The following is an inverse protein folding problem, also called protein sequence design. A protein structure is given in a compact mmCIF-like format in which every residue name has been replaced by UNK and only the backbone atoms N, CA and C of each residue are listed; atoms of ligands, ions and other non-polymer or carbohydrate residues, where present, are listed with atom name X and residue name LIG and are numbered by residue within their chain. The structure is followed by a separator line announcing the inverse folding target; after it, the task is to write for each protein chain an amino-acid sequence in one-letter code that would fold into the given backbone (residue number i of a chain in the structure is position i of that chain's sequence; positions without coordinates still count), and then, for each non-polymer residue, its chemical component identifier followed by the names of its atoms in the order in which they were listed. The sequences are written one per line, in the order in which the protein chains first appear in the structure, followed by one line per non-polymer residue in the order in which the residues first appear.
data_IF_939839226936
#
_entry.id   IF_939839226936
#
_cell.length_a   1.000
_cell.length_b   1.000
_cell.length_c   1.000
_cell.angle_alpha   90.00
_cell.angle_beta   90.00
_cell.angle_gamma   90.00
#
_symmetry.space_group_name_H-M   'P 1'
#
loop_
_entity.id
_entity.type
_entity.pdbx_description
1 polymer ?
#
# COMPACT_ATOMS: atom_id res chain seq x y z
N UNK A 1 -19.36 19.78 8.47
CA UNK A 1 -19.57 18.45 7.62
C UNK A 1 -17.45 18.30 7.40
N UNK A 2 -17.85 16.62 7.41
CA UNK A 2 -16.19 16.12 7.41
C UNK A 2 -16.14 16.77 5.59
N UNK A 3 -14.78 17.17 5.29
CA UNK A 3 -14.44 16.74 4.43
C UNK A 3 -14.14 15.43 4.21
N UNK A 4 -14.96 14.78 3.39
CA UNK A 4 -14.59 13.29 3.13
C UNK A 4 -13.72 13.35 2.08
N UNK A 5 -12.20 13.29 2.53
CA UNK A 5 -10.79 13.43 1.47
C UNK A 5 -11.24 12.23 0.47
N UNK A 6 -11.46 11.67 -0.53
CA UNK A 6 -11.60 10.65 -1.68
C UNK A 6 -9.81 10.01 -0.88
N UNK A 7 -9.72 9.16 -0.60
CA UNK A 7 -8.78 8.46 0.18
C UNK A 7 -8.52 7.61 -0.95
N UNK A 8 -9.20 7.32 -2.04
CA UNK A 8 -9.27 6.37 -3.17
C UNK A 8 -9.44 7.22 -4.24
N UNK A 9 -8.72 6.62 -5.30
CA UNK A 9 -9.16 6.97 -6.84
C UNK A 9 -9.21 5.88 -7.69
N UNK A 10 -10.16 5.19 -8.30
CA UNK A 10 -10.05 4.46 -9.29
C UNK A 10 -9.65 4.40 -10.48
N UNK A 11 -8.72 3.30 -10.91
CA UNK A 11 -8.47 3.42 -12.70
C UNK A 11 -8.23 1.70 -13.16
N UNK A 12 -7.88 1.85 -14.46
CA UNK A 12 -8.26 0.25 -14.83
C UNK A 12 -6.91 -0.62 -14.17
N UNK A 13 -7.13 -2.03 -13.85
CA UNK A 13 -6.11 -2.32 -13.59
C UNK A 13 -4.75 -2.84 -14.50
N UNK A 14 -4.95 -2.51 -15.56
CA UNK A 14 -3.87 -2.43 -16.85
C UNK A 14 -2.59 -1.39 -16.46
N UNK A 15 -3.54 -0.48 -15.96
CA UNK A 15 -2.33 1.25 -15.77
C UNK A 15 -1.88 0.56 -14.74
N UNK A 16 -2.02 -0.21 -13.49
CA UNK A 16 -1.31 -0.30 -12.71
C UNK A 16 0.43 -0.91 -13.00
N UNK A 17 1.60 -0.37 -12.41
CA UNK A 17 2.45 -0.57 -12.65
C UNK A 17 3.37 -1.06 -11.59
N UNK A 18 4.27 -2.05 -11.92
CA UNK A 18 4.99 -2.66 -11.21
C UNK A 18 5.61 -1.43 -10.08
N UNK A 19 5.76 -1.87 -8.66
CA UNK A 19 6.16 -1.05 -7.55
C UNK A 19 5.11 0.34 -7.57
N UNK A 20 4.11 -0.31 -8.27
CA UNK A 20 2.69 1.13 -7.91
C UNK A 20 2.08 0.56 -6.70
N UNK A 21 0.99 1.35 -6.26
CA UNK A 21 0.35 1.52 -4.79
C UNK A 21 -1.34 0.73 -5.61
N UNK A 22 -1.58 -0.01 -4.82
CA UNK A 22 -2.92 -0.91 -4.95
C UNK A 22 -3.85 -1.03 -3.60
N UNK A 23 -5.26 -0.68 -3.96
CA UNK A 23 -5.94 -1.38 -2.68
C UNK A 23 -6.09 -2.55 -2.96
N UNK A 24 -5.40 -4.18 -1.91
CA UNK A 24 -6.71 -4.66 -1.77
C UNK A 24 -6.84 -5.48 -0.44
N UNK A 25 -8.09 -6.05 -0.21
CA UNK A 25 -8.82 -6.73 1.02
C UNK A 25 -8.45 -5.00 1.86
N UNK A 26 -9.20 -3.60 1.48
CA UNK A 26 -9.30 -2.90 2.14
C UNK A 26 -7.81 -2.44 2.87
N UNK A 27 -6.67 -2.34 2.30
CA UNK A 27 -5.16 -2.16 2.79
C UNK A 27 -5.00 -1.52 1.27
N UNK A 28 -3.34 -0.67 1.95
CA UNK A 28 -3.35 0.01 0.37
C UNK A 28 -1.61 -1.08 0.61
N UNK A 29 -1.59 -1.50 -0.54
CA UNK A 29 -0.63 -2.53 -0.89
C UNK A 29 0.51 -1.97 -1.72
N UNK A 30 1.87 -2.12 -2.12
CA UNK A 30 2.86 -2.19 -3.00
C UNK A 30 3.01 -3.15 -3.87
N UNK A 31 3.35 -3.08 -4.99
CA UNK A 31 2.68 -4.14 -5.93
C UNK A 31 4.19 -4.07 -6.44
N UNK A 32 4.70 -6.01 -6.14
CA UNK A 32 6.07 -6.35 -5.92
C UNK A 32 5.97 -6.94 -7.43
N UNK A 33 5.25 -8.10 -7.88
CA UNK A 33 5.17 -8.37 -9.77
C UNK A 33 3.49 -8.56 -10.13
N UNK A 34 3.54 -8.56 -11.17
CA UNK A 34 2.87 -8.28 -12.34
C UNK A 34 2.44 -9.70 -13.48
N UNK A 35 1.74 -10.12 -13.77
CA UNK A 35 1.63 -11.19 -14.91
C UNK A 35 0.22 -10.63 -16.00
N UNK A 36 1.21 -10.40 -16.71
CA UNK A 36 -0.71 -10.25 -17.98
C UNK A 36 -0.61 -11.29 -18.63
N UNK A 37 -1.75 -11.78 -18.73
CA UNK A 37 -2.51 -12.84 -19.58
C UNK A 37 -3.40 -13.28 -19.92
N UNK A 38 -3.87 -13.65 -21.08
CA UNK A 38 -5.13 -13.46 -21.63
C UNK A 38 -6.14 -12.20 -21.10
N UNK A 39 -5.14 -10.79 -21.34
CA UNK A 39 -6.33 -9.80 -21.08
C UNK A 39 -7.12 -9.65 -19.20
N UNK A 40 -6.10 -11.07 -18.26
CA UNK A 40 -6.11 -10.67 -17.56
C UNK A 40 -4.83 -10.20 -16.66
N UNK A 41 -4.90 -9.58 -15.43
CA UNK A 41 -3.07 -8.75 -14.90
C UNK A 41 -3.46 -9.60 -13.58
N UNK A 42 -2.85 -10.54 -13.10
CA UNK A 42 -2.53 -11.32 -12.33
C UNK A 42 -1.31 -10.31 -11.02
N UNK A 43 -1.91 -9.99 -10.18
CA UNK A 43 -0.81 -8.88 -9.11
C UNK A 43 -0.23 -9.54 -8.00
N UNK A 44 0.98 -9.65 -7.51
CA UNK A 44 1.20 -9.43 -6.30
C UNK A 44 1.41 -8.58 -5.77
N UNK A 45 1.31 -8.31 -4.15
CA UNK A 45 1.59 -6.74 -3.67
C UNK A 45 1.39 -7.11 -1.65
N UNK A 46 2.91 -6.37 -1.46
CA UNK A 46 3.03 -5.75 -0.29
C UNK A 46 1.86 -5.33 0.49
N UNK A 47 1.53 -5.42 1.71
CA UNK A 47 1.15 -4.28 2.77
C UNK A 47 1.83 -3.39 3.08
N UNK A 48 2.11 -1.91 2.85
CA UNK A 48 3.04 -0.99 2.81
C UNK A 48 2.73 -0.54 4.62
N UNK A 49 2.27 -0.83 5.67
CA UNK A 49 1.98 -0.65 7.02
C UNK A 49 2.64 -2.09 7.75
N UNK A 50 2.44 -3.03 7.02
CA UNK A 50 2.52 -4.75 7.90
C UNK A 50 3.30 -4.66 7.36
N UNK A 51 4.67 -5.17 7.76
CA UNK A 51 5.88 -6.16 7.56
C UNK A 51 5.26 -7.68 6.55
N UNK A 52 6.10 -8.23 5.82
CA UNK A 52 5.46 -9.56 5.17
C UNK A 52 4.07 -9.88 5.26
N UNK A 53 3.38 -9.05 5.00
CA UNK A 53 2.01 -9.45 4.34
C UNK A 53 1.60 -9.52 3.05
N UNK A 54 1.49 -10.24 2.49
CA UNK A 54 1.40 -10.51 1.00
C UNK A 54 -0.08 -10.55 1.01
N UNK A 55 -0.45 -9.79 -0.35
CA UNK A 55 -1.91 -10.61 -0.81
C UNK A 55 -1.50 -10.69 -2.40
N UNK A 56 -2.51 -10.84 -3.15
CA UNK A 56 -2.47 -11.40 -4.29
C UNK A 56 -3.68 -11.33 -4.82
N UNK A 57 -4.30 -10.78 -6.57
CA UNK A 57 -4.85 -10.81 -6.72
C UNK A 57 -5.45 -11.45 -8.07
N UNK A 58 -6.35 -11.50 -9.27
CA UNK A 58 -6.56 -11.46 -10.36
C UNK A 58 -7.44 -10.23 -10.83
N UNK A 59 -7.44 -9.38 -12.19
CA UNK A 59 -8.28 -8.72 -12.61
C UNK A 59 -8.58 -8.69 -14.15
N UNK A 60 -10.01 -8.27 -14.83
CA UNK A 60 -9.83 -8.54 -16.10
C UNK A 60 -8.98 -6.83 -16.22
N UNK A 61 -8.34 -6.90 -17.47
CA UNK A 61 -7.33 -5.34 -17.38
C UNK A 61 -7.81 -4.43 -17.43
N UNK A 62 -9.22 -4.21 -17.72
CA UNK A 62 -10.40 -3.29 -17.70
C UNK A 62 -11.28 -3.09 -16.68
N UNK A 63 -10.86 -3.90 -15.48
CA UNK A 63 -11.66 -3.58 -13.80
C UNK A 63 -10.91 -2.92 -13.50
N UNK A 64 -11.88 -1.34 -12.92
CA UNK A 64 -11.30 -0.75 -12.06
C UNK A 64 -11.28 -0.98 -10.82
N UNK A 65 -9.30 -0.84 -10.61
CA UNK A 65 -8.88 -1.04 -9.05
C UNK A 65 -8.76 0.38 -8.26
N UNK A 66 -9.03 0.00 -6.62
CA UNK A 66 -8.45 0.94 -6.57
C UNK A 66 -7.31 1.17 -5.92
N UNK A 67 -6.81 2.92 -6.12
CA UNK A 67 -5.36 3.16 -5.68
C UNK A 67 -5.67 4.44 -4.33
N UNK A 68 -4.81 4.32 -3.44
CA UNK A 68 -4.46 4.74 -2.27
C UNK A 68 -4.42 6.27 -2.45
N UNK A 69 -4.52 7.02 -2.38
CA UNK A 69 -4.42 8.88 -1.90
C UNK A 69 -2.94 8.86 -1.32
N UNK A 70 -1.49 9.08 -1.59
CA UNK A 70 -0.40 9.09 -0.65
C UNK A 70 -0.11 10.68 -0.62
N UNK A 71 -0.34 10.58 0.46
CA UNK A 71 0.31 11.99 1.33
C UNK A 71 1.56 12.12 1.51
N UNK A 72 2.57 12.30 1.28
CA UNK A 72 4.16 12.34 1.52
C UNK A 72 4.60 13.73 2.19
N UNK A 73 4.79 13.35 3.84
CA UNK A 73 5.58 14.82 4.42
C UNK A 73 6.34 14.16 4.81
N UNK A 74 7.55 15.52 5.18
CA UNK A 74 8.81 15.27 5.30
C UNK A 74 8.90 15.64 6.99
N UNK A 75 9.19 14.84 7.82
CA UNK A 75 9.09 15.12 9.53
C UNK A 75 11.02 15.16 9.89
N UNK A 76 11.23 16.43 10.78
CA UNK A 76 12.01 16.08 11.28
C UNK A 76 12.02 15.03 13.01
N UNK A 77 12.94 14.46 13.28
CA UNK A 77 12.54 14.21 14.68
C UNK A 77 13.27 14.98 15.45
N UNK A 78 12.76 15.29 16.24
CA UNK A 78 13.04 16.27 17.73
C UNK A 78 13.83 15.73 18.02
N UNK A 79 13.30 14.72 19.40
CA UNK A 79 13.55 13.69 20.00
C UNK A 79 13.18 11.87 20.31
N UNK A 80 14.41 10.62 20.46
CA UNK A 80 14.05 10.00 20.66
C UNK A 80 14.27 10.12 22.36
N UNK A 81 12.98 9.67 22.60
CA UNK A 81 12.69 8.47 23.96
C UNK A 81 13.33 7.70 24.15
N UNK A 82 14.14 6.93 24.35
CA UNK A 82 14.59 5.70 24.82
C UNK A 82 13.95 5.32 26.43
N UNK A 83 13.02 4.15 26.98
CA UNK A 83 12.75 3.75 27.71
C UNK A 83 14.61 3.41 28.41
N UNK A 84 15.05 3.66 29.34
CA UNK A 84 15.69 3.66 30.21
C UNK A 84 15.47 2.38 31.46
N UNK A 85 16.08 1.56 31.04
CA UNK A 85 15.36 0.08 32.06
C UNK A 85 15.71 0.23 33.35
N UNK A 86 15.14 0.46 34.46
CA UNK A 86 15.10 1.27 35.69
C UNK A 86 16.07 -0.25 36.41
N UNK A 87 15.98 -1.36 35.86
CA UNK A 87 17.50 -2.39 35.90
C UNK A 87 18.51 -2.63 35.64
N UNK A 88 19.32 -1.43 34.59
CA UNK A 88 20.19 -1.58 33.96
C UNK A 88 21.40 -1.23 34.92
N UNK A 89 21.36 -1.88 36.12
CA UNK A 89 22.74 -0.74 37.01
C UNK A 89 23.09 -1.79 38.24
N UNK A 90 23.58 -2.78 38.07
CA UNK A 90 24.02 -3.88 39.18
C UNK A 90 25.58 -3.80 38.66
#
# INVERSE_FOLDING_TARGET
MSEDTDSVYYCSASLISKRGLIVLNKRPCRVSEIKEEDGKVHMIAHDILIEDKEYQNTFSSDDEVGVPVVDRKNYQLQKNYQRKNPFASI
#
